data_IF_462607371554
#
_entry.id   IF_462607371554
#
_cell.length_a   1.000
_cell.length_b   1.000
_cell.length_c   1.000
_cell.angle_alpha   90.00
_cell.angle_beta   90.00
_cell.angle_gamma   90.00
#
_symmetry.space_group_name_H-M   'P 1'
#
loop_
_entity.id
_entity.type
_entity.pdbx_description
1 polymer ?
#
# COMPACT_ATOMS: atom_id res chain seq x y z
N UNK A 1 -11.72 0.26 31.45
CA UNK A 1 -11.39 0.76 30.15
C UNK A 1 -11.92 1.82 29.42
N UNK A 2 -10.57 3.31 30.00
CA UNK A 2 -10.81 4.58 29.56
C UNK A 2 -10.25 4.86 28.61
N UNK A 3 -9.16 4.35 28.88
CA UNK A 3 -8.06 5.56 27.44
C UNK A 3 -8.02 4.83 25.97
N UNK A 4 -8.64 4.18 25.46
CA UNK A 4 -8.38 3.87 23.99
C UNK A 4 -9.65 4.84 22.76
N UNK A 5 -10.76 5.12 23.68
CA UNK A 5 -11.26 5.99 23.22
C UNK A 5 -10.88 7.79 23.86
N UNK A 6 -10.12 7.84 24.85
CA UNK A 6 -9.85 9.12 24.92
C UNK A 6 -8.72 9.60 24.27
N UNK A 7 -7.41 8.84 23.30
CA UNK A 7 -6.75 8.89 22.63
C UNK A 7 -7.30 8.80 21.39
N UNK A 8 -8.24 8.55 21.30
CA UNK A 8 -8.45 8.59 19.70
C UNK A 8 -9.75 9.96 19.88
N UNK A 9 -10.16 10.53 20.54
CA UNK A 9 -10.63 11.89 21.06
C UNK A 9 -10.00 12.54 20.50
N UNK A 10 -8.33 12.86 21.19
CA UNK A 10 -7.43 13.62 21.91
C UNK A 10 -6.51 13.81 20.21
N UNK A 11 -6.53 12.51 19.53
CA UNK A 11 -5.81 13.07 17.91
C UNK A 11 -7.00 13.33 16.77
N UNK A 12 -8.09 13.13 17.05
CA UNK A 12 -9.33 13.81 16.73
C UNK A 12 -9.36 14.78 16.63
N UNK A 13 -9.64 15.79 17.78
CA UNK A 13 -9.11 17.10 18.23
C UNK A 13 -7.78 17.60 17.81
N UNK A 14 -6.57 17.09 17.58
CA UNK A 14 -5.60 18.00 17.16
C UNK A 14 -5.88 17.91 15.79
N UNK A 15 -6.39 17.35 14.77
CA UNK A 15 -6.62 17.25 13.50
C UNK A 15 -8.02 18.21 13.09
N UNK A 16 -9.05 18.38 13.79
CA UNK A 16 -9.72 19.62 13.51
C UNK A 16 -8.79 20.66 13.52
N UNK A 17 -8.15 21.30 15.17
CA UNK A 17 -7.74 22.47 15.31
C UNK A 17 -6.59 22.62 14.05
N UNK A 18 -6.05 21.74 13.54
CA UNK A 18 -5.04 21.79 12.33
C UNK A 18 -5.96 22.41 11.39
N UNK A 19 -7.18 21.57 10.55
CA UNK A 19 -7.56 22.31 9.69
C UNK A 19 -8.26 23.72 10.02
N UNK A 20 -8.52 23.66 10.85
CA UNK A 20 -9.19 25.31 11.64
C UNK A 20 -8.11 26.16 11.05
N UNK A 21 -7.48 25.94 11.60
CA UNK A 21 -5.57 26.52 11.29
C UNK A 21 -5.39 26.98 9.83
N UNK A 22 -5.36 26.07 9.10
CA UNK A 22 -5.35 26.19 7.37
C UNK A 22 -6.56 26.98 6.62
N UNK A 23 -7.65 26.79 7.55
CA UNK A 23 -8.99 27.66 6.69
C UNK A 23 -8.87 28.91 7.51
N UNK A 24 -8.14 29.24 8.79
CA UNK A 24 -8.10 30.57 9.00
C UNK A 24 -6.90 31.46 8.27
N UNK A 25 -5.92 30.55 7.69
CA UNK A 25 -4.89 31.42 6.69
C UNK A 25 -5.67 31.45 5.38
N UNK A 26 -6.07 30.81 5.02
CA UNK A 26 -6.94 31.18 4.09
C UNK A 26 -7.77 32.26 3.98
N UNK A 27 -8.55 32.26 5.32
CA UNK A 27 -9.42 33.12 4.78
C UNK A 27 -8.73 34.58 4.91
N UNK A 28 -7.36 34.76 5.70
CA UNK A 28 -6.61 35.81 5.60
C UNK A 28 -6.35 36.54 4.53
N UNK A 29 -5.62 35.27 3.61
CA UNK A 29 -5.40 35.71 2.29
C UNK A 29 -6.22 35.54 1.43
N UNK A 30 -7.66 35.08 1.47
CA UNK A 30 -8.40 35.92 1.00
C UNK A 30 -8.57 37.22 0.48
N UNK A 31 -9.23 38.17 2.38
CA UNK A 31 -8.79 39.58 2.91
C UNK A 31 -7.50 40.09 1.86
N UNK A 32 -6.94 39.39 2.12
CA UNK A 32 -5.24 40.54 1.61
C UNK A 32 -5.50 41.09 0.08
N UNK A 33 -6.51 39.63 -0.95
CA UNK A 33 -6.74 39.43 -2.17
C UNK A 33 -7.68 40.15 -2.72
N UNK A 34 -8.76 40.29 -1.92
CA UNK A 34 -10.28 40.81 -2.11
C UNK A 34 -10.52 42.37 -1.81
N UNK A 35 -10.16 42.84 -0.52
CA UNK A 35 -9.78 43.24 0.49
C UNK A 35 -11.19 42.98 1.29
N UNK A 36 -11.21 43.94 2.49
CA UNK A 36 -12.51 43.27 3.45
C UNK A 36 -13.77 43.26 3.09
N UNK A 37 -14.70 42.17 2.81
CA UNK A 37 -15.97 42.49 2.11
C UNK A 37 -17.21 42.71 3.59
N UNK A 38 -17.34 43.49 3.85
CA UNK A 38 -18.43 43.59 4.81
C UNK A 38 -19.90 43.83 4.74
N UNK A 39 -20.10 43.70 3.35
CA UNK A 39 -21.35 43.38 2.78
C UNK A 39 -21.94 41.60 2.50
N UNK A 40 -22.82 41.59 3.16
CA UNK A 40 -22.77 40.05 2.95
C UNK A 40 -23.70 39.85 1.52
N UNK A 41 -23.34 39.15 0.76
CA UNK A 41 -24.50 38.63 -0.27
C UNK A 41 -25.32 38.18 -0.49
N UNK A 42 -26.42 38.70 -0.07
CA UNK A 42 -27.92 38.13 0.93
C UNK A 42 -28.87 39.21 -0.30
N UNK A 43 -29.82 38.74 -1.05
CA UNK A 43 -30.61 39.28 -1.53
C UNK A 43 -31.30 38.36 -2.64
N UNK A 44 -32.66 38.75 -3.31
CA UNK A 44 -33.25 37.86 -4.29
C UNK A 44 -32.00 37.64 -5.73
N UNK A 45 -31.57 38.51 -5.81
CA UNK A 45 -30.69 38.59 -7.03
C UNK A 45 -29.64 36.75 -7.10
N UNK A 46 -29.43 36.77 -5.73
CA UNK A 46 -28.91 35.33 -5.66
C UNK A 46 -29.77 34.24 -5.38
N UNK A 47 -31.21 34.31 -5.18
CA UNK A 47 -32.05 32.77 -5.27
C UNK A 47 -32.60 33.29 -7.30
N UNK A 48 -32.86 33.94 -7.92
CA UNK A 48 -33.12 34.07 -9.47
C UNK A 48 -31.68 34.05 -9.91
N UNK A 49 -30.61 34.21 -9.88
CA UNK A 49 -29.05 33.24 -10.67
C UNK A 49 -29.33 32.10 -10.54
N UNK A 50 -28.89 31.36 -9.04
CA UNK A 50 -29.02 30.12 -9.01
C UNK A 50 -30.16 29.11 -9.11
N UNK A 51 -31.50 29.65 -8.47
CA UNK A 51 -32.32 28.60 -8.77
C UNK A 51 -32.52 27.83 -9.93
N UNK A 52 -32.40 28.71 -11.35
CA UNK A 52 -32.85 27.44 -12.15
C UNK A 52 -31.02 26.60 -12.54
N UNK A 53 -30.28 26.71 -11.52
CA UNK A 53 -29.17 25.92 -11.55
C UNK A 53 -29.59 24.82 -10.68
N UNK A 54 -30.28 24.90 -9.14
CA UNK A 54 -30.10 24.18 -8.24
C UNK A 54 -31.33 22.96 -8.49
N UNK A 55 -32.88 23.74 -9.33
CA UNK A 55 -33.71 23.00 -9.26
C UNK A 55 -33.16 21.41 -10.37
N UNK A 56 -31.84 21.57 -11.33
CA UNK A 56 -31.52 20.50 -11.88
C UNK A 56 -30.28 19.85 -11.60
N UNK A 57 -30.00 20.38 -10.86
CA UNK A 57 -28.64 19.48 -9.53
C UNK A 57 -29.33 19.01 -8.66
N UNK A 58 -30.42 19.43 -8.31
CA UNK A 58 -31.21 18.46 -6.84
C UNK A 58 -31.78 16.93 -7.59
N UNK A 59 -32.55 17.48 -9.10
CA UNK A 59 -32.81 16.48 -9.61
C UNK A 59 -31.57 15.39 -9.95
N UNK A 60 -30.10 15.57 -10.07
CA UNK A 60 -29.30 14.99 -10.46
C UNK A 60 -29.22 14.18 -9.22
N UNK A 61 -29.13 14.66 -8.06
CA UNK A 61 -28.32 14.29 -6.56
C UNK A 61 -29.16 13.60 -6.18
N UNK A 62 -31.12 13.82 -6.12
CA UNK A 62 -32.44 12.44 -6.07
C UNK A 62 -31.55 11.29 -6.72
N UNK A 63 -31.28 11.14 -8.18
CA UNK A 63 -31.43 10.18 -8.53
C UNK A 63 -30.20 9.03 -8.24
N UNK A 64 -28.85 9.76 -7.91
CA UNK A 64 -27.48 9.73 -7.65
C UNK A 64 -28.11 8.61 -5.83
N UNK A 65 -28.73 9.55 -5.03
CA UNK A 65 -28.70 8.98 -3.92
C UNK A 65 -30.14 7.95 -3.87
N UNK A 66 -31.42 7.82 -4.41
CA UNK A 66 -31.68 6.78 -5.05
C UNK A 66 -31.02 5.29 -5.52
N UNK A 67 -29.90 5.91 -6.73
CA UNK A 67 -29.06 4.60 -6.55
C UNK A 67 -28.27 4.22 -5.96
N UNK A 68 -27.94 4.90 -4.25
CA UNK A 68 -26.84 4.17 -3.26
C UNK A 68 -25.38 4.98 -3.55
N UNK A 69 -25.74 5.91 -4.76
CA UNK A 69 -24.28 6.58 -4.35
C UNK A 69 -23.71 7.81 -3.80
N UNK A 70 -23.18 7.59 -2.88
CA UNK A 70 -23.23 8.99 -1.90
C UNK A 70 -21.78 9.08 -2.01
N UNK A 71 -21.61 10.46 -1.98
CA UNK A 71 -20.21 11.15 -2.21
C UNK A 71 -20.06 12.65 -1.49
N UNK A 72 -19.02 12.57 -1.03
CA UNK A 72 -18.95 14.49 -0.12
C UNK A 72 -19.29 15.34 -1.17
N UNK A 73 -18.84 15.26 -2.73
CA UNK A 73 -19.02 16.55 -3.50
C UNK A 73 -20.53 16.45 -3.95
N UNK A 74 -21.72 15.91 -3.95
CA UNK A 74 -22.57 15.74 -3.50
C UNK A 74 -22.87 16.59 -1.96
N UNK A 75 -22.61 15.68 -1.37
CA UNK A 75 -22.88 16.85 0.21
C UNK A 75 -22.75 17.93 -0.40
N UNK A 76 -21.37 18.66 -0.24
CA UNK A 76 -21.20 19.28 -0.41
C UNK A 76 -22.02 20.35 -0.94
N UNK A 77 -21.97 20.18 -2.50
CA UNK A 77 -23.09 21.04 -3.27
C UNK A 77 -24.38 21.20 -3.17
N UNK A 78 -24.65 20.36 -2.44
CA UNK A 78 -26.27 20.42 -1.67
C UNK A 78 -26.30 21.68 -0.82
N UNK A 79 -25.33 21.38 0.03
CA UNK A 79 -25.46 22.77 0.96
C UNK A 79 -24.59 23.70 0.31
N UNK A 80 -23.90 24.07 -0.58
CA UNK A 80 -23.65 25.02 -1.06
C UNK A 80 -25.10 26.04 -1.99
N UNK A 81 -25.67 25.08 -2.61
CA UNK A 81 -27.19 25.83 -3.26
C UNK A 81 -28.29 25.98 -2.26
N UNK A 82 -28.14 25.59 -0.96
CA UNK A 82 -29.19 25.96 -0.20
C UNK A 82 -28.65 27.01 0.38
N UNK A 83 -27.25 27.49 0.55
CA UNK A 83 -27.09 28.37 1.22
C UNK A 83 -26.80 29.76 0.01
N UNK A 84 -26.77 29.61 -0.95
CA UNK A 84 -26.90 30.44 -2.16
C UNK A 84 -28.22 30.86 -2.70
N UNK A 85 -29.03 29.96 -2.08
CA UNK A 85 -30.50 30.46 -2.69
C UNK A 85 -31.53 30.86 -1.28
N UNK A 86 -31.14 30.39 -0.19
CA UNK A 86 -31.26 30.82 1.26
C UNK A 86 -31.35 32.62 1.40
N UNK A 87 -32.67 33.12 1.54
CA UNK A 87 -32.80 35.38 1.86
C UNK A 87 -32.51 35.44 2.93
N UNK A 88 -32.85 34.25 3.58
CA UNK A 88 -33.27 34.95 5.31
C UNK A 88 -31.40 34.76 6.12
N UNK A 89 -31.30 35.78 6.70
CA UNK A 89 -29.72 36.05 7.00
C UNK A 89 -29.46 34.95 8.06
N UNK A 90 -30.02 34.39 8.99
CA UNK A 90 -30.10 33.65 9.95
C UNK A 90 -30.15 32.31 9.50
N UNK A 91 -30.73 31.95 8.58
CA UNK A 91 -30.57 30.66 7.92
C UNK A 91 -29.16 30.15 6.80
N UNK A 92 -29.55 31.69 6.11
CA UNK A 92 -28.14 31.25 5.15
C UNK A 92 -26.74 31.27 6.19
N UNK A 93 -26.97 31.48 7.13
CA UNK A 93 -25.25 31.70 8.13
C UNK A 93 -25.63 29.82 8.52
N UNK A 94 -27.04 29.51 8.55
CA UNK A 94 -26.36 28.39 9.41
C UNK A 94 -25.89 27.13 8.27
N UNK A 95 -26.43 27.26 7.25
CA UNK A 95 -26.11 26.85 5.86
C UNK A 95 -24.83 27.23 5.34
N UNK A 96 -23.99 28.00 5.50
CA UNK A 96 -22.58 28.42 5.10
C UNK A 96 -21.69 27.63 6.15
N UNK A 97 -22.38 27.52 7.54
CA UNK A 97 -21.75 26.87 8.82
C UNK A 97 -22.03 25.03 8.10
N UNK A 98 -22.79 24.78 7.35
CA UNK A 98 -23.57 23.26 7.11
C UNK A 98 -21.96 22.94 6.06
N UNK A 99 -21.91 23.97 5.03
CA UNK A 99 -20.87 23.36 4.14
C UNK A 99 -19.62 24.08 4.57
N UNK A 100 -18.94 24.62 5.66
CA UNK A 100 -18.13 24.67 6.12
C UNK A 100 -17.79 23.45 7.03
N UNK A 101 -18.73 22.74 7.56
CA UNK A 101 -18.22 20.99 7.99
C UNK A 101 -18.52 20.04 7.12
N UNK A 102 -18.97 20.48 6.44
CA UNK A 102 -19.16 18.95 5.23
C UNK A 102 -17.35 19.52 4.14
N UNK A 103 -17.35 20.62 4.02
CA UNK A 103 -15.88 20.56 3.58
C UNK A 103 -15.09 20.34 4.94
N UNK A 104 -14.93 20.11 5.79
CA UNK A 104 -13.98 20.20 7.15
C UNK A 104 -14.02 18.34 6.80
N UNK A 105 -15.44 18.21 6.91
CA UNK A 105 -15.25 16.68 6.78
C UNK A 105 -14.57 16.13 5.37
N UNK A 106 -15.06 16.25 4.28
CA UNK A 106 -13.84 16.10 3.58
C UNK A 106 -12.33 16.36 3.40
N UNK A 107 -12.27 17.42 3.81
CA UNK A 107 -10.60 17.50 3.88
C UNK A 107 -10.18 16.46 4.88
N UNK A 108 -11.25 16.24 5.88
CA UNK A 108 -10.39 15.04 6.95
C UNK A 108 -10.56 14.04 6.43
N UNK A 109 -11.54 13.75 5.56
CA UNK A 109 -11.37 11.88 4.99
C UNK A 109 -10.46 12.22 3.67
N UNK A 110 -9.87 12.98 3.37
CA UNK A 110 -8.89 13.58 1.88
C UNK A 110 -7.54 13.23 3.19
N UNK A 111 -7.63 13.63 4.57
CA UNK A 111 -6.30 13.51 4.68
C UNK A 111 -6.06 12.34 5.31
N UNK A 112 -7.25 11.61 6.34
CA UNK A 112 -7.38 10.18 7.15
C UNK A 112 -7.26 8.53 5.61
N UNK A 113 -8.17 9.08 4.75
CA UNK A 113 -8.15 7.97 3.41
C UNK A 113 -7.58 8.68 2.40
N UNK A 114 -6.54 9.68 2.00
CA UNK A 114 -6.75 10.40 0.67
C UNK A 114 -7.40 10.16 -0.34
N UNK A 115 -7.41 10.73 -1.49
CA UNK A 115 -7.41 10.20 -2.79
C UNK A 115 -7.05 8.96 -2.30
N UNK A 116 -7.68 7.34 -2.22
CA UNK A 116 -7.01 6.25 -1.93
C UNK A 116 -5.28 6.39 -2.28
N UNK A 117 -4.92 6.89 -1.36
CA UNK A 117 -3.11 6.78 -1.42
C UNK A 117 -2.96 5.17 -2.15
N UNK A 118 -2.57 5.35 -3.21
CA UNK A 118 -2.51 4.16 -4.10
C UNK A 118 -0.57 3.54 -3.44
N UNK A 119 -0.41 4.14 -1.69
CA UNK A 119 0.89 2.91 -1.34
C UNK A 119 0.60 1.91 -1.17
N UNK A 120 1.45 1.24 -1.06
CA UNK A 120 1.59 -0.41 -1.20
C UNK A 120 1.41 -0.82 0.44
N UNK A 121 0.65 -0.43 1.08
CA UNK A 121 0.37 -0.82 2.62
C UNK A 121 -1.08 -0.46 2.87
N UNK A 122 -1.51 -1.49 3.83
CA UNK A 122 -3.11 -1.41 4.02
C UNK A 122 -3.08 -1.61 5.88
N UNK A 123 -3.68 -0.95 6.33
CA UNK A 123 -3.80 -1.38 7.67
C UNK A 123 -4.94 -2.37 8.23
N UNK A 124 -4.90 -2.83 9.25
CA UNK A 124 -5.51 -4.14 9.77
C UNK A 124 -7.47 -3.52 9.89
N UNK A 125 -7.19 -2.38 10.25
CA UNK A 125 -8.78 -1.28 10.49
C UNK A 125 -9.25 -1.23 8.91
N UNK A 126 -8.09 -0.41 8.13
CA UNK A 126 -8.69 -0.25 7.11
C UNK A 126 -9.00 -1.49 6.25
N UNK A 127 -8.23 -2.48 5.65
CA UNK A 127 -8.67 -3.97 5.62
C UNK A 127 -10.19 -4.85 5.76
N UNK A 128 -10.63 -4.52 7.31
CA UNK A 128 -11.65 -4.64 7.93
C UNK A 128 -13.19 -4.59 7.39
N UNK A 129 -12.74 -2.84 7.68
CA UNK A 129 -13.50 -2.09 7.16
C UNK A 129 -14.23 -2.26 5.54
N UNK A 130 -13.23 -2.55 4.65
CA UNK A 130 -13.66 -2.96 3.47
C UNK A 130 -13.41 -4.22 2.85
N UNK A 131 -13.42 -5.34 3.51
CA UNK A 131 -13.17 -6.63 3.35
C UNK A 131 -14.19 -6.98 1.84
N UNK A 132 -15.37 -6.40 1.51
CA UNK A 132 -15.76 -7.24 0.39
C UNK A 132 -15.52 -6.41 -1.06
N UNK A 133 -14.33 -5.14 -0.88
CA UNK A 133 -13.89 -4.55 -1.93
C UNK A 133 -12.68 -5.15 -2.04
N UNK A 134 -11.69 -5.97 -1.32
CA UNK A 134 -10.72 -6.24 -1.91
C UNK A 134 -10.74 -8.00 -1.83
N UNK A 135 -9.88 -8.44 -3.51
CA UNK A 135 -9.46 -9.73 -3.05
C UNK A 135 -8.21 -9.91 -2.05
N UNK A 136 -8.35 -10.87 -0.94
CA UNK A 136 -7.06 -11.39 0.15
C UNK A 136 -6.62 -12.26 -0.29
N UNK A 137 -4.95 -12.25 0.02
CA UNK A 137 -4.25 -13.41 -0.52
C UNK A 137 -3.59 -13.49 0.89
N UNK A 138 -3.31 -15.01 1.31
CA UNK A 138 -2.95 -15.38 2.04
C UNK A 138 -1.69 -16.26 1.80
N UNK A 139 -0.21 -15.65 1.69
CA UNK A 139 0.87 -16.16 1.42
C UNK A 139 1.73 -16.52 2.36
N UNK A 140 1.52 -16.77 3.53
CA UNK A 140 2.25 -17.46 4.51
C UNK A 140 2.96 -18.62 4.25
N UNK A 141 4.14 -18.80 5.11
CA UNK A 141 5.30 -19.31 4.70
C UNK A 141 6.54 -19.43 5.68
N UNK A 142 6.75 -20.98 5.90
CA UNK A 142 8.36 -21.14 6.80
C UNK A 142 9.14 -21.62 5.85
N UNK A 143 10.46 -21.41 5.79
CA UNK A 143 11.25 -21.51 4.91
C UNK A 143 12.25 -22.82 5.71
N UNK A 144 11.91 -23.55 4.51
CA UNK A 144 12.58 -25.04 5.25
C UNK A 144 11.13 -26.31 5.74
N UNK A 145 10.02 -25.08 5.95
CA UNK A 145 9.16 -26.25 6.98
C UNK A 145 7.98 -26.67 5.63
N UNK A 146 7.08 -27.16 5.98
CA UNK A 146 6.15 -27.41 5.31
C UNK A 146 5.05 -25.78 5.04
N UNK A 147 4.46 -25.76 3.80
CA UNK A 147 3.96 -24.72 3.45
C UNK A 147 2.80 -24.55 4.35
N UNK A 148 2.50 -22.94 3.92
CA UNK A 148 1.67 -22.11 5.13
C UNK A 148 -0.21 -22.80 4.90
N UNK A 149 -0.40 -23.37 4.41
CA UNK A 149 -1.74 -24.12 3.81
C UNK A 149 -2.77 -24.74 5.25
N UNK A 150 -1.71 -25.29 6.33
CA UNK A 150 -2.31 -25.86 7.35
C UNK A 150 -2.91 -24.57 8.41
N UNK A 151 -1.93 -23.51 8.71
CA UNK A 151 -1.52 -22.46 8.89
C UNK A 151 -3.05 -21.69 8.55
N UNK A 152 -2.90 -21.66 7.39
CA UNK A 152 -4.65 -20.99 6.50
C UNK A 152 -5.98 -21.43 7.04
N UNK A 153 -6.17 -22.93 6.94
CA UNK A 153 -7.26 -23.78 7.36
C UNK A 153 -7.94 -23.37 8.35
N UNK A 154 -6.27 -23.45 9.87
CA UNK A 154 -6.50 -23.33 11.17
C UNK A 154 -7.16 -22.09 11.40
N UNK A 155 -6.94 -20.84 10.19
CA UNK A 155 -7.39 -19.35 10.69
C UNK A 155 -6.70 -18.46 9.61
N UNK A 156 -7.73 -17.89 8.88
CA UNK A 156 -7.35 -16.85 8.24
C UNK A 156 -8.25 -15.50 8.07
N UNK A 157 -7.75 -13.87 7.40
CA UNK A 157 -8.56 -13.09 7.15
C UNK A 157 -9.87 -13.62 6.57
N UNK A 158 -10.76 -13.46 6.82
CA UNK A 158 -12.17 -13.48 5.96
C UNK A 158 -12.18 -13.57 4.48
N UNK A 159 -12.92 -14.53 3.82
CA UNK A 159 -12.42 -14.92 2.12
C UNK A 159 -10.95 -15.04 1.61
N UNK A 160 -10.20 -14.77 2.41
CA UNK A 160 -8.74 -14.89 2.36
C UNK A 160 -8.47 -16.34 1.02
N UNK A 161 -7.75 -16.05 0.09
CA UNK A 161 -7.66 -17.55 -0.76
C UNK A 161 -5.80 -17.76 -0.21
N UNK A 162 -5.62 -18.69 0.03
CA UNK A 162 -4.33 -19.54 0.28
C UNK A 162 -3.51 -19.69 -1.46
N UNK A 163 -2.30 -18.74 -1.50
CA UNK A 163 -2.06 -19.28 -2.23
C UNK A 163 -0.16 -19.40 -2.12
N UNK A 164 0.55 -20.34 -2.54
CA UNK A 164 1.82 -21.06 -2.15
C UNK A 164 2.89 -20.31 -2.72
N UNK A 165 4.06 -19.67 -1.47
CA UNK A 165 5.12 -19.47 -2.23
C UNK A 165 5.84 -20.04 -3.13
N UNK A 166 6.20 -21.49 -3.01
CA UNK A 166 6.88 -22.30 -3.69
C UNK A 166 6.72 -22.67 -5.14
N UNK A 167 5.11 -22.85 -4.99
CA UNK A 167 4.59 -23.57 -6.34
C UNK A 167 3.92 -22.67 -7.43
N UNK A 168 3.33 -21.54 -6.25
CA UNK A 168 2.52 -20.40 -7.57
C UNK A 168 3.61 -19.19 -7.46
N UNK A 169 4.26 -19.19 -6.79
CA UNK A 169 5.22 -17.80 -6.55
C UNK A 169 6.47 -17.78 -7.15
N UNK A 170 6.65 -18.94 -7.70
CA UNK A 170 8.07 -19.32 -7.99
C UNK A 170 8.04 -20.27 -8.80
N UNK A 171 9.71 -20.23 -9.86
CA UNK A 171 9.64 -22.36 -10.52
C UNK A 171 10.64 -22.98 -9.84
N UNK A 172 10.66 -24.31 -9.62
CA UNK A 172 11.13 -25.44 -9.04
C UNK A 172 12.83 -24.82 -9.09
N UNK A 173 13.58 -24.95 -8.02
CA UNK A 173 14.94 -24.40 -7.68
C UNK A 173 15.72 -25.12 -9.03
N UNK A 174 16.76 -24.09 -9.55
CA UNK A 174 17.45 -24.41 -10.81
C UNK A 174 18.59 -23.55 -10.81
N UNK A 175 19.06 -23.32 -11.82
CA UNK A 175 20.13 -22.25 -12.41
C UNK A 175 19.77 -20.77 -11.65
N UNK A 176 18.57 -20.36 -12.06
CA UNK A 176 17.99 -19.32 -11.52
C UNK A 176 17.66 -19.11 -9.92
N UNK A 177 18.47 -20.15 -9.29
CA UNK A 177 18.68 -20.10 -7.71
C UNK A 177 17.42 -20.55 -7.10
N UNK A 178 17.19 -20.82 -5.82
CA UNK A 178 16.13 -20.98 -5.18
C UNK A 178 14.60 -20.67 -5.05
N UNK A 179 14.23 -19.91 -5.96
CA UNK A 179 13.16 -19.39 -5.69
C UNK A 179 13.15 -18.10 -7.32
N UNK A 180 13.67 -19.30 -8.32
CA UNK A 180 13.20 -18.02 -9.70
C UNK A 180 11.76 -17.76 -10.00
N UNK A 181 11.58 -16.48 -10.60
CA UNK A 181 10.45 -16.13 -11.15
C UNK A 181 9.24 -17.20 -11.80
N UNK A 182 8.52 -16.61 -11.59
CA UNK A 182 7.28 -18.31 -12.42
C UNK A 182 7.27 -18.02 -13.42
N UNK A 183 7.13 -19.10 -14.36
CA UNK A 183 6.19 -19.11 -15.77
C UNK A 183 4.67 -18.13 -15.72
N UNK A 184 5.23 -16.96 -16.60
CA UNK A 184 3.64 -16.45 -16.99
C UNK A 184 2.11 -17.08 -16.99
N UNK A 185 2.26 -17.86 -17.32
CA UNK A 185 0.87 -18.82 -17.60
C UNK A 185 1.22 -19.44 -16.34
N UNK A 186 1.43 -20.14 -15.51
CA UNK A 186 1.68 -20.79 -14.48
C UNK A 186 1.25 -19.60 -13.43
N UNK A 187 1.66 -18.41 -13.12
CA UNK A 187 1.09 -17.17 -12.37
C UNK A 187 -0.11 -16.99 -12.30
N UNK A 188 -0.58 -16.76 -14.01
CA UNK A 188 -2.00 -16.21 -14.37
C UNK A 188 -2.95 -17.20 -13.49
N UNK A 189 -2.86 -18.50 -13.87
CA UNK A 189 -3.71 -19.41 -13.23
C UNK A 189 -3.95 -19.65 -11.81
N UNK A 190 -3.03 -19.01 -11.53
CA UNK A 190 -2.79 -19.66 -9.64
C UNK A 190 -3.33 -17.81 -9.65
N UNK A 191 -3.42 -17.03 -10.11
CA UNK A 191 -3.68 -15.87 -9.64
C UNK A 191 -5.18 -15.57 -10.27
N UNK A 192 -6.05 -16.58 -10.76
CA UNK A 192 -7.07 -16.35 -11.48
C UNK A 192 -8.06 -17.48 -10.36
N UNK A 193 -6.82 -18.26 -9.76
CA UNK A 193 -7.69 -19.26 -9.15
C UNK A 193 -7.52 -19.06 -7.84
N UNK A 194 -7.01 -17.97 -7.48
CA UNK A 194 -6.99 -17.30 -6.21
C UNK A 194 -8.35 -15.96 -5.95
N UNK A 195 -8.83 -15.81 -7.08
CA UNK A 195 -9.80 -15.08 -7.27
C UNK A 195 -9.47 -13.64 -7.73
N UNK A 196 -8.10 -13.50 -8.20
CA UNK A 196 -7.19 -12.38 -8.53
C UNK A 196 -8.30 -11.74 -9.45
N UNK A 197 -8.96 -10.72 -9.56
CA UNK A 197 -9.52 -9.76 -10.90
C UNK A 197 -9.09 -8.09 -10.93
N UNK A 198 -9.16 -8.04 -12.26
CA UNK A 198 -8.56 -6.61 -12.93
C UNK A 198 -9.35 -5.91 -12.48
N UNK A 199 -10.31 -5.87 -11.56
CA UNK A 199 -11.56 -4.42 -11.55
C UNK A 199 -11.19 -4.35 -10.47
N UNK A 200 -10.89 -5.03 -9.38
CA UNK A 200 -10.48 -4.56 -7.78
C UNK A 200 -9.24 -4.70 -7.10
N UNK A 201 -8.79 -4.03 -6.04
CA UNK A 201 -7.60 -4.39 -5.62
C UNK A 201 -7.17 -5.58 -4.76
N UNK A 202 -6.16 -5.51 -5.14
CA UNK A 202 -5.43 -6.98 -3.46
C UNK A 202 -4.69 -6.72 -2.41
N UNK A 203 -4.91 -7.27 -1.90
CA UNK A 203 -4.73 -7.06 -0.38
C UNK A 203 -3.92 -8.55 -0.06
N UNK A 204 -2.77 -8.52 -0.01
CA UNK A 204 -1.96 -9.68 0.25
C UNK A 204 -1.19 -9.58 1.70
N UNK A 205 -1.19 -11.06 2.62
CA UNK A 205 -0.46 -10.80 3.82
C UNK A 205 0.30 -12.23 4.15
N UNK A 206 0.89 -12.24 4.96
CA UNK A 206 1.57 -13.33 5.64
C UNK A 206 1.76 -13.36 6.84
N UNK A 207 2.78 -14.02 7.48
CA UNK A 207 3.08 -13.99 9.19
C UNK A 207 4.46 -14.28 9.47
N UNK A 208 5.11 -13.84 8.23
CA UNK A 208 6.58 -13.48 8.00
C UNK A 208 7.25 -12.06 7.84
N UNK A 209 6.31 -10.97 8.57
CA UNK A 209 6.78 -10.09 8.44
C UNK A 209 7.03 -9.32 6.87
N UNK A 210 5.86 -9.66 6.52
CA UNK A 210 5.50 -9.25 5.14
C UNK A 210 6.54 -9.74 3.87
N UNK A 211 7.06 -10.99 4.17
CA UNK A 211 8.59 -10.78 3.31
C UNK A 211 7.92 -11.51 1.99
N UNK A 212 7.07 -12.84 2.46
CA UNK A 212 6.31 -13.79 1.49
C UNK A 212 4.98 -12.60 0.56
N UNK A 213 4.41 -11.88 1.43
CA UNK A 213 3.61 -11.03 0.68
C UNK A 213 4.04 -9.81 -0.04
N UNK A 214 5.42 -9.37 0.58
CA UNK A 214 5.80 -8.68 -0.77
C UNK A 214 5.85 -8.73 -2.04
N UNK A 215 6.91 -10.74 -1.91
CA UNK A 215 7.13 -11.36 -3.18
C UNK A 215 5.61 -11.42 -4.09
N UNK A 216 4.41 -11.73 -3.57
CA UNK A 216 3.52 -11.85 -4.49
C UNK A 216 3.10 -10.57 -4.83
N UNK A 217 2.98 -9.23 -4.07
CA UNK A 217 3.10 -7.59 -4.38
C UNK A 217 4.09 -7.31 -5.25
N UNK A 218 4.97 -7.93 -5.64
CA UNK A 218 6.15 -7.41 -6.16
C UNK A 218 5.19 -8.39 -7.73
N UNK A 219 5.09 -9.39 -7.96
CA UNK A 219 4.77 -10.44 -8.93
C UNK A 219 3.92 -9.63 -9.43
N UNK A 220 2.43 -9.13 -8.33
CA UNK A 220 1.05 -8.90 -9.40
C UNK A 220 1.31 -7.61 -9.88
N UNK A 221 2.66 -6.72 -9.42
CA UNK A 221 2.50 -4.94 -10.47
C UNK A 221 3.26 -5.78 -11.09
N UNK A 222 4.21 -6.73 -11.21
CA UNK A 222 5.80 -7.15 -12.20
C UNK A 222 4.77 -7.43 -13.60
N UNK A 223 3.80 -7.71 -12.97
CA UNK A 223 2.82 -8.62 -14.19
C UNK A 223 1.44 -7.98 -14.78
N UNK A 224 1.44 -6.16 -14.06
CA UNK A 224 0.34 -5.26 -14.32
C UNK A 224 -0.64 -5.28 -13.21
N UNK A 225 -0.96 -5.48 -12.47
CA UNK A 225 -1.94 -5.37 -11.48
C UNK A 225 -1.64 -4.21 -10.39
N UNK A 226 -1.60 -3.19 -10.73
CA UNK A 226 -1.43 -1.66 -10.30
C UNK A 226 -1.53 -1.41 -9.04
N UNK A 227 -3.16 -1.65 -8.45
CA UNK A 227 -3.53 -1.49 -7.02
C UNK A 227 -3.38 -3.39 -6.22
N UNK A 228 -2.43 -3.37 -5.54
CA UNK A 228 -1.73 -4.33 -4.87
C UNK A 228 -1.61 -3.57 -3.55
N UNK A 229 -1.60 -4.28 -2.60
CA UNK A 229 -1.32 -3.54 -1.16
C UNK A 229 -0.74 -5.13 0.02
N UNK A 230 -0.14 -4.91 0.75
CA UNK A 230 0.47 -5.85 1.83
C UNK A 230 -0.31 -4.96 3.26
N UNK A 231 -0.43 -6.43 3.77
CA UNK A 231 -1.48 -5.95 5.32
C UNK A 231 0.16 -5.57 6.29
N UNK A 232 0.24 -4.22 6.59
CA UNK A 232 0.38 -4.00 7.47
C UNK A 232 0.99 -4.66 8.69
N UNK A 233 2.12 -4.94 9.20
CA UNK A 233 1.95 -6.06 10.22
C UNK A 233 1.63 -7.43 10.10
N UNK A 234 1.03 -7.85 8.74
CA UNK A 234 0.62 -9.07 8.62
C UNK A 234 -0.33 -9.88 9.27
N UNK A 235 -0.55 -10.78 9.39
CA UNK A 235 -1.16 -11.85 10.16
C UNK A 235 -1.33 -11.58 12.00
N UNK A 236 -0.09 -11.35 12.34
CA UNK A 236 0.18 -10.99 13.88
C UNK A 236 -0.36 -10.22 14.20
N UNK A 237 -0.59 -8.28 13.10
CA UNK A 237 -1.37 -7.70 13.82
C UNK A 237 -2.65 -7.28 13.19
N UNK A 238 -3.51 -8.34 12.72
CA UNK A 238 -4.40 -8.85 12.25
C UNK A 238 -5.16 -9.29 13.76
N UNK A 239 -4.47 -10.13 14.12
CA UNK A 239 -4.54 -10.69 15.52
C UNK A 239 -4.81 -10.27 17.19
N UNK A 240 -3.43 -9.21 16.84
CA UNK A 240 -3.56 -8.42 17.82
C UNK A 240 -4.45 -7.52 18.18
N UNK A 241 -4.93 -7.12 16.66
CA UNK A 241 -5.92 -5.75 16.67
C UNK A 241 -7.35 -6.55 16.94
N UNK A 242 -7.71 -7.98 17.07
CA UNK A 242 -8.64 -8.38 17.30
C UNK A 242 -10.04 -8.42 16.06
N UNK A 243 -9.31 -8.34 15.07
CA UNK A 243 -9.98 -8.54 13.81
C UNK A 243 -10.88 -10.35 13.53
N UNK A 244 -11.91 -9.97 12.78
CA UNK A 244 -12.50 -11.50 12.77
C UNK A 244 -11.65 -12.36 11.89
N UNK A 245 -11.87 -13.73 12.11
CA UNK A 245 -10.85 -14.56 11.81
C UNK A 245 -12.15 -15.83 11.32
N UNK A 246 -11.70 -16.19 9.99
CA UNK A 246 -12.29 -17.59 9.17
C UNK A 246 -11.91 -18.76 8.93
N UNK A 247 -12.26 -19.96 9.54
CA UNK A 247 -11.30 -20.85 9.29
C UNK A 247 -12.09 -22.31 8.50
N UNK A 248 -11.20 -23.23 7.58
CA UNK A 248 -11.28 -23.98 6.82
C UNK A 248 -11.24 -23.52 5.39
N UNK A 249 -12.04 -24.29 4.21
CA UNK A 249 -11.21 -24.09 2.99
C UNK A 249 -12.30 -22.81 2.19
N UNK A 250 -11.19 -21.87 1.81
CA UNK A 250 -11.67 -21.30 1.08
C UNK A 250 -12.31 -21.32 -0.55
N UNK A 251 -12.77 -21.47 -0.94
CA UNK A 251 -13.10 -21.46 -2.41
C UNK A 251 -13.24 -20.39 -3.51
N UNK A 252 -12.22 -19.83 -3.62
CA UNK A 252 -12.80 -18.24 -4.37
C UNK A 252 -13.48 -18.66 -5.82
N UNK A 253 -14.34 -17.90 -6.61
CA UNK A 253 -14.74 -17.68 -7.64
C UNK A 253 -13.94 -17.55 -8.72
N UNK A 254 -13.33 -18.14 -9.63
CA UNK A 254 -11.98 -18.01 -10.11
C UNK A 254 -12.06 -16.24 -10.91
N UNK A 255 -10.84 -15.62 -10.80
CA UNK A 255 -10.76 -14.33 -11.30
C UNK A 255 -10.61 -14.43 -12.90
N UNK A 256 -10.37 -13.14 -13.27
CA UNK A 256 -10.15 -12.93 -14.69
C UNK A 256 -8.36 -11.87 -14.93
N UNK A 257 -8.08 -12.11 -13.99
CA UNK A 257 -6.03 -11.37 -13.67
C UNK A 257 -5.89 -12.19 -15.09
N UNK A 258 -4.92 -11.53 -16.15
CA UNK A 258 -4.04 -11.47 -16.89
C UNK A 258 -2.58 -10.99 -16.97
N UNK A 259 -1.81 -11.63 -17.34
CA UNK A 259 -0.51 -11.04 -17.44
C UNK A 259 -0.10 -9.72 -18.23
N UNK A 260 0.37 -8.99 -17.98
CA UNK A 260 0.66 -7.95 -19.18
C UNK A 260 1.51 -8.59 -19.98
N UNK A 261 1.65 -7.92 -21.53
CA UNK A 261 2.33 -8.28 -22.49
C UNK A 261 4.04 -8.39 -22.57
N UNK A 262 3.96 -7.06 -21.18
CA UNK A 262 5.71 -6.09 -21.05
C UNK A 262 5.16 -6.36 -19.29
N UNK A 263 6.85 -6.31 -19.27
CA UNK A 263 7.05 -6.55 -17.53
C UNK A 263 6.53 -4.61 -17.27
N UNK A 264 6.38 -4.76 -16.22
CA UNK A 264 5.71 -3.21 -15.29
C UNK A 264 6.88 -3.03 -14.38
N UNK A 265 7.23 -3.72 -13.60
CA UNK A 265 8.40 -3.40 -12.67
C UNK A 265 9.78 -4.11 -13.04
N UNK A 266 10.82 -3.49 -12.69
CA UNK A 266 12.04 -3.48 -13.61
C UNK A 266 12.91 -4.61 -12.73
N UNK A 267 13.77 -5.45 -13.24
CA UNK A 267 14.37 -6.48 -13.50
C UNK A 267 15.62 -6.56 -13.62
N UNK A 268 16.75 -6.55 -12.88
CA UNK A 268 18.12 -6.86 -13.32
C UNK A 268 18.58 -8.28 -13.59
N UNK A 269 19.64 -8.79 -14.23
CA UNK A 269 20.53 -10.25 -14.46
C UNK A 269 21.28 -10.28 -13.71
N UNK A 270 22.25 -11.46 -13.42
CA UNK A 270 23.09 -11.72 -13.15
C UNK A 270 24.35 -10.76 -14.16
N UNK A 271 24.21 -11.01 -15.54
CA UNK A 271 24.95 -10.23 -16.11
C UNK A 271 25.01 -8.48 -16.13
N UNK A 272 24.27 -8.11 -15.89
CA UNK A 272 24.20 -6.77 -15.58
C UNK A 272 24.14 -6.00 -13.56
N UNK A 273 24.02 -6.82 -13.17
CA UNK A 273 23.67 -6.65 -11.59
C UNK A 273 24.72 -5.91 -11.32
N UNK A 274 26.05 -5.75 -11.38
CA UNK A 274 27.38 -5.64 -11.20
C UNK A 274 27.49 -3.49 -11.73
N UNK A 275 26.24 -3.44 -12.87
CA UNK A 275 26.63 -2.52 -13.57
C UNK A 275 25.76 -1.02 -12.67
N UNK A 276 24.81 -1.62 -11.70
CA UNK A 276 24.12 -0.95 -10.79
C UNK A 276 24.92 0.19 -10.04
N UNK A 277 24.33 1.36 -9.93
CA UNK A 277 25.39 2.04 -9.14
C UNK A 277 25.57 1.74 -7.68
N UNK A 278 24.18 1.36 -7.27
CA UNK A 278 24.07 1.03 -5.54
C UNK A 278 23.49 -0.29 -5.64
N UNK A 279 24.06 -1.28 -5.66
CA UNK A 279 23.47 -3.05 -5.06
C UNK A 279 23.29 -3.17 -3.73
N UNK A 280 22.20 -3.18 -3.43
CA UNK A 280 21.70 -3.55 -1.97
C UNK A 280 21.33 -5.13 -1.79
N UNK A 281 22.10 -5.66 -0.50
CA UNK A 281 21.74 -6.96 -0.10
C UNK A 281 20.94 -7.02 1.15
N UNK A 282 19.69 -7.81 0.80
CA UNK A 282 18.47 -7.48 1.69
C UNK A 282 18.42 -8.45 2.81
N UNK A 283 20.13 -9.13 3.31
CA UNK A 283 20.19 -10.52 4.24
C UNK A 283 20.60 -9.90 5.35
N UNK A 284 20.48 -10.96 6.62
CA UNK A 284 20.83 -10.59 7.73
C UNK A 284 22.52 -10.28 7.51
N UNK A 285 23.38 -8.56 8.14
CA UNK A 285 25.25 -8.28 8.34
C UNK A 285 25.52 -9.55 8.11
N UNK A 286 25.42 -10.90 8.98
CA UNK A 286 25.99 -11.87 9.42
C UNK A 286 26.60 -12.70 8.09
N UNK A 287 25.12 -12.89 6.78
CA UNK A 287 25.05 -13.65 5.90
C UNK A 287 25.37 -12.60 5.16
N UNK A 288 25.58 -11.81 4.53
CA UNK A 288 26.51 -10.56 3.70
C UNK A 288 27.55 -10.51 3.86
N UNK A 289 28.54 -10.58 5.25
CA UNK A 289 29.65 -10.74 5.52
C UNK A 289 30.37 -11.81 5.40
N UNK A 290 29.74 -12.95 5.29
CA UNK A 290 29.82 -14.23 4.68
C UNK A 290 30.80 -15.36 6.35
N UNK A 291 30.32 -14.74 7.49
CA UNK A 291 30.55 -15.50 8.91
C UNK A 291 29.40 -16.38 9.27
N UNK A 292 27.79 -16.13 9.06
CA UNK A 292 27.12 -17.84 8.96
C UNK A 292 26.70 -17.53 7.61
N UNK A 293 26.69 -18.34 7.41
CA UNK A 293 25.64 -19.40 5.88
C UNK A 293 25.23 -20.91 6.26
N UNK A 294 23.88 -20.21 6.80
CA UNK A 294 23.27 -21.61 7.06
C UNK A 294 22.42 -22.11 6.01
N UNK A 295 21.68 -21.40 4.64
CA UNK A 295 20.88 -21.65 3.96
C UNK A 295 22.03 -21.80 2.52
N UNK A 296 23.03 -21.42 2.06
CA UNK A 296 23.52 -21.33 1.09
C UNK A 296 25.05 -22.52 1.16
N UNK A 297 25.46 -22.89 -0.22
CA UNK A 297 26.86 -23.48 -0.47
C UNK A 297 27.66 -22.46 -0.02
N UNK A 298 27.88 -21.42 -0.05
CA UNK A 298 28.99 -20.31 -0.57
C UNK A 298 28.59 -19.16 0.54
N UNK A 299 29.26 -18.82 1.53
CA UNK A 299 29.05 -17.97 2.37
C UNK A 299 29.87 -16.08 1.55
N UNK A 300 29.55 -15.02 1.68
CA UNK A 300 29.91 -13.65 1.38
C UNK A 300 28.21 -12.80 0.20
N UNK A 301 29.09 -12.54 -0.19
CA UNK A 301 28.20 -11.18 -0.96
C UNK A 301 28.34 -11.02 -2.51
N UNK A 302 27.66 -10.14 -3.19
CA UNK A 302 28.08 -9.75 -4.61
C UNK A 302 28.96 -8.30 -4.55
N UNK A 303 30.29 -8.75 -5.16
CA UNK A 303 31.31 -7.31 -5.29
C UNK A 303 30.50 -6.03 -5.37
N UNK A 304 30.71 -4.89 -4.40
CA UNK A 304 30.47 -4.09 -4.06
C UNK A 304 28.97 -3.93 -3.74
N UNK A 305 28.45 -4.52 -3.14
CA UNK A 305 26.97 -4.75 -2.30
C UNK A 305 27.19 -3.89 -1.09
N UNK A 306 26.19 -3.43 -1.02
CA UNK A 306 25.85 -2.83 0.84
C UNK A 306 24.60 -3.54 1.56
N UNK A 307 24.84 -3.65 2.60
CA UNK A 307 23.95 -4.34 3.40
C UNK A 307 22.60 -3.41 3.74
N UNK A 308 21.65 -3.55 3.57
CA UNK A 308 20.44 -2.96 4.22
C UNK A 308 19.48 -4.14 4.74
N UNK A 309 19.68 -4.61 5.78
CA UNK A 309 18.38 -6.11 6.39
C UNK A 309 17.40 -5.36 6.23
N UNK A 310 16.70 -6.59 5.96
CA UNK A 310 14.77 -6.49 5.78
C UNK A 310 14.47 -5.54 7.08
N UNK A 311 15.05 -6.75 8.42
CA UNK A 311 14.83 -5.63 9.86
C UNK A 311 14.51 -4.15 10.19
N UNK A 312 15.30 -3.69 9.02
CA UNK A 312 15.75 -1.97 9.54
C UNK A 312 14.42 -1.81 8.74
N UNK A 313 13.78 -2.28 8.12
CA UNK A 313 12.71 -1.44 7.67
C UNK A 313 11.08 -1.35 8.49
N UNK A 314 11.44 -2.60 9.68
CA UNK A 314 10.12 -2.56 10.42
C UNK A 314 10.42 -1.91 11.64
N UNK A 315 9.82 -1.31 12.47
CA UNK A 315 9.30 -1.03 13.88
C UNK A 315 9.29 -2.67 14.94
N UNK A 316 9.10 -2.31 16.09
CA UNK A 316 9.42 -3.09 17.24
C UNK A 316 7.64 -4.07 17.44
N UNK A 317 6.76 -3.74 16.29
CA UNK A 317 5.38 -3.93 16.13
C UNK A 317 5.03 -5.05 14.90
N UNK A 318 6.44 -5.45 14.25
CA UNK A 318 6.84 -5.81 13.30
C UNK A 318 6.05 -5.30 11.65
N UNK A 319 5.34 -3.80 12.22
CA UNK A 319 4.99 -2.84 11.25
C UNK A 319 6.35 -2.09 10.29
N UNK A 320 5.84 -1.58 9.03
CA UNK A 320 6.52 -0.78 8.16
C UNK A 320 7.08 0.39 8.91
N UNK A 321 8.14 0.99 9.08
CA UNK A 321 8.41 2.12 9.20
C UNK A 321 8.12 3.38 8.57
N UNK A 322 7.97 4.79 9.19
CA UNK A 322 7.41 5.28 8.21
C UNK A 322 8.33 6.44 7.17
N UNK A 323 7.79 6.63 5.91
CA UNK A 323 8.13 6.80 4.77
C UNK A 323 9.70 7.95 4.65
N UNK A 324 9.71 8.52 5.83
CA UNK A 324 10.78 9.42 5.91
C UNK A 324 11.89 9.13 6.80
N UNK A 325 11.32 7.35 7.68
CA UNK A 325 12.43 6.65 8.07
C UNK A 325 13.39 5.72 7.52
N UNK A 326 12.38 5.09 6.71
CA UNK A 326 12.81 4.31 4.96
C UNK A 326 13.50 5.10 4.64
N UNK A 327 12.79 6.31 4.02
CA UNK A 327 14.43 6.97 2.81
C UNK A 327 15.91 7.47 3.71
N UNK A 328 15.27 7.44 4.71
CA UNK A 328 16.34 8.14 5.37
C UNK A 328 17.72 6.33 5.66
N UNK A 329 16.87 5.25 5.64
CA UNK A 329 17.89 4.41 5.82
C UNK A 329 18.45 3.88 3.91
N UNK A 330 17.62 4.42 3.45
CA UNK A 330 17.95 4.18 2.37
C UNK A 330 19.02 5.21 1.48
N UNK A 331 18.95 6.18 1.88
CA UNK A 331 19.67 7.26 1.65
C UNK A 331 21.11 7.09 2.50
N UNK A 332 21.48 6.67 3.30
CA UNK A 332 22.79 6.45 3.71
C UNK A 332 23.79 5.48 3.11
N UNK A 333 23.19 4.95 2.38
CA UNK A 333 23.80 4.01 1.21
C UNK A 333 23.85 4.53 0.02
N UNK A 334 23.11 6.40 -0.28
CA UNK A 334 22.92 6.41 -1.47
C UNK A 334 22.09 6.12 -2.56
N UNK A 335 21.27 5.42 -2.08
CA UNK A 335 20.16 4.92 -2.89
C UNK A 335 19.04 5.36 -3.34
N UNK A 336 18.85 7.14 -2.73
CA UNK A 336 18.07 8.05 -2.87
C UNK A 336 18.73 8.89 -4.14
N UNK A 337 19.76 8.74 -4.04
CA UNK A 337 20.27 10.13 -5.60
C UNK A 337 21.18 8.76 -6.36
N UNK A 338 21.29 7.96 -6.20
CA UNK A 338 21.60 6.99 -7.36
C UNK A 338 20.74 7.09 -8.75
N UNK A 339 21.69 6.74 -10.08
CA UNK A 339 20.90 6.65 -11.29
C UNK A 339 20.12 5.17 -11.74
N UNK A 340 20.83 4.08 -10.99
CA UNK A 340 20.76 3.13 -10.50
C UNK A 340 20.37 2.35 -9.47
N UNK A 341 19.42 1.73 -8.93
CA UNK A 341 19.71 0.95 -7.46
C UNK A 341 18.91 -0.52 -8.05
N UNK A 342 19.81 -1.64 -7.34
CA UNK A 342 19.05 -3.04 -7.72
C UNK A 342 19.28 -4.00 -6.32
N UNK A 343 18.01 -4.35 -6.04
CA UNK A 343 18.19 -5.41 -4.90
C UNK A 343 18.34 -6.85 -4.87
N UNK A 344 18.48 -7.47 -4.32
CA UNK A 344 18.79 -9.03 -4.01
C UNK A 344 19.34 -9.48 -2.64
N UNK A 345 19.06 -10.55 -2.23
CA UNK A 345 18.82 -11.54 -0.86
C UNK A 345 19.40 -12.60 -0.86
N UNK A 346 18.73 -13.65 -0.49
CA UNK A 346 19.06 -15.00 -0.45
C UNK A 346 18.29 -15.81 -2.16
N UNK A 347 17.41 -15.93 -2.38
CA UNK A 347 16.46 -16.08 -3.43
C UNK A 347 15.39 -15.60 -4.11
N UNK A 348 15.28 -13.72 -4.01
CA UNK A 348 14.72 -12.62 -4.90
C UNK A 348 13.49 -12.65 -4.13
N UNK A 349 13.05 -13.63 -2.69
CA UNK A 349 11.90 -13.54 -2.08
C UNK A 349 11.96 -12.38 -0.97
N UNK A 350 12.92 -12.37 0.10
CA UNK A 350 13.15 -11.09 0.76
C UNK A 350 13.88 -9.84 -0.04
N UNK A 351 14.57 -9.65 -0.62
CA UNK A 351 14.86 -8.51 -1.31
C UNK A 351 13.20 -7.76 -1.87
N UNK A 352 12.22 -8.67 -2.25
CA UNK A 352 10.54 -7.79 -2.44
C UNK A 352 10.64 -7.31 -1.71
N UNK A 353 10.87 -7.29 -0.35
CA UNK A 353 10.22 -6.79 0.93
C UNK A 353 10.86 -5.02 1.05
N UNK A 354 11.88 -5.36 0.70
CA UNK A 354 13.11 -4.11 0.80
C UNK A 354 12.12 -3.18 -0.80
N UNK A 355 12.46 -3.62 -1.69
CA UNK A 355 11.71 -2.87 -3.08
C UNK A 355 10.09 -2.35 -2.57
N UNK A 356 9.79 -2.86 -1.27
CA UNK A 356 7.77 -2.50 -1.01
C UNK A 356 8.47 -1.23 -0.19
N UNK A 357 9.46 -1.37 0.88
CA UNK A 357 10.26 -0.75 1.66
C UNK A 357 10.49 0.81 1.17
N UNK A 358 11.62 0.58 -0.29
CA UNK A 358 11.83 1.80 -0.97
C UNK A 358 10.27 2.32 -1.75
N UNK A 359 9.47 1.28 -2.09
CA UNK A 359 8.23 2.18 -2.57
C UNK A 359 7.64 2.79 -1.86
N UNK A 360 7.40 2.38 -0.57
CA UNK A 360 6.90 3.56 0.88
C UNK A 360 7.84 4.80 1.03
N UNK A 361 8.66 4.82 0.75
CA UNK A 361 10.10 5.60 1.07
C UNK A 361 10.28 6.77 -0.64
N UNK A 362 9.16 6.36 -1.61
CA UNK A 362 9.14 6.72 -2.95
C UNK A 362 10.71 7.01 -3.38
N UNK A 363 11.99 5.71 -3.09
CA UNK A 363 13.09 4.95 -4.27
C UNK A 363 12.54 4.02 -5.01
N UNK A 364 13.22 4.19 -6.38
CA UNK A 364 12.61 3.32 -7.66
C UNK A 364 13.98 2.12 -7.11
N UNK A 365 13.85 0.90 -7.54
CA UNK A 365 14.88 0.24 -7.93
C UNK A 365 14.16 -1.85 -8.71
N UNK A 366 15.64 -1.91 -9.05
CA UNK A 366 15.09 -3.36 -9.96
C UNK A 366 15.45 -4.37 -8.81
N UNK A 367 14.77 -5.55 -8.89
CA UNK A 367 15.12 -6.87 -8.53
C UNK A 367 15.88 -7.40 -8.71
N UNK A 368 16.85 -7.96 -8.72
CA UNK A 368 17.93 -9.76 -9.11
C UNK A 368 17.07 -10.25 -8.65
N UNK A 369 16.05 -11.08 -9.54
CA UNK A 369 15.30 -12.23 -8.61
C UNK A 369 16.74 -13.43 -8.78
N UNK A 370 17.32 -14.02 -8.97
CA UNK A 370 18.16 -15.09 -9.27
C UNK A 370 19.16 -14.86 -7.47
N UNK A 371 19.68 -13.63 -7.20
CA UNK A 371 19.92 -13.27 -6.00
C UNK A 371 21.09 -14.11 -5.67
N UNK A 372 20.91 -13.75 -4.38
CA UNK A 372 22.36 -15.30 -3.84
C UNK A 372 22.21 -16.27 -4.41
N UNK A 373 21.95 -17.10 -4.46
CA UNK A 373 21.48 -18.65 -4.61
C UNK A 373 21.49 -18.90 -6.13
N UNK A 374 21.13 -17.54 -6.97
CA UNK A 374 21.42 -17.86 -8.47
C UNK A 374 23.05 -16.88 -9.04
N UNK A 375 22.88 -16.33 -7.54
CA UNK A 375 24.42 -15.57 -8.12
C UNK A 375 25.66 -16.76 -7.64
N UNK A 376 25.83 -17.65 -7.27
CA UNK A 376 26.45 -18.80 -6.73
C UNK A 376 26.76 -19.73 -7.51
N UNK A 377 25.54 -20.33 -8.60
CA UNK A 377 25.46 -21.42 -9.23
C UNK A 377 26.31 -21.39 -10.47
N UNK A 378 27.31 -19.87 -10.75
CA UNK A 378 28.11 -20.12 -11.76
C UNK A 378 29.79 -19.93 -10.80
N UNK A 379 30.48 -20.49 -10.63
CA UNK A 379 31.10 -20.31 -9.53
C UNK A 379 32.84 -19.45 -10.14
N UNK A 380 32.62 -19.40 -11.42
CA UNK A 380 33.19 -18.10 -11.91
C UNK A 380 32.77 -16.82 -11.62
N UNK A 381 31.95 -16.54 -10.97
CA UNK A 381 31.69 -15.21 -10.37
C UNK A 381 32.09 -14.76 -9.10
N UNK A 382 32.72 -13.55 -9.04
CA UNK A 382 33.64 -13.10 -7.76
C UNK A 382 32.36 -12.98 -6.68
N UNK A 383 33.17 -13.13 -5.46
CA UNK A 383 32.91 -13.32 -4.21
C UNK A 383 33.05 -12.22 -3.54
N UNK A 384 32.66 -11.55 -2.44
CA UNK A 384 33.25 -10.81 -1.58
C UNK A 384 32.92 -10.98 -0.27
N UNK A 385 33.88 -10.79 1.13
CA UNK A 385 33.62 -11.02 2.36
C UNK A 385 34.26 -10.17 3.46
N UNK A 386 33.46 -9.98 4.36
CA UNK A 386 33.95 -9.03 5.38
C UNK A 386 33.06 -7.82 5.87
#
# INVERSE_FOLDING_TARGET
>A
MPGMDDAREEDDGARIDAIAGEIAAERRRQVTRWGRQDHPSIGPAGAEIFGPVVGRWKAINDARMESGAHSWDAILLEEVFEALTEVDPARRRAELVQVAAVAAAEIEAIDRFGVLRRGPLVSPDELAANLGRFTVLDVRYLMGGPPGREQHLAGHVAGAAYVDLDTDLADPPGEGGRHPLPDPARFEAAMRRAGVRADRPVVVYDDWQGRAAARAWWLLRHHGHDDVRVLDGGWSAWLQDGHPVEAGEVRAAPGDFTVAATPQMPVVDAADVLTADVLIDARAPERYAGETESVDPVAGHIPGAVNVPTTENLDERGRFRSPARLRAAYARVGADTAGSVAVYCGSGVTAAHDLLAMEVAGIRAALYPGSWSGWITAPERPVERG
#
